data_IF_587385578885
#
_entry.id   IF_587385578885
#
_cell.length_a   1.000
_cell.length_b   1.000
_cell.length_c   1.000
_cell.angle_alpha   90.00
_cell.angle_beta   90.00
_cell.angle_gamma   90.00
#
_symmetry.space_group_name_H-M   'P 1'
#
loop_
_entity.id
_entity.type
_entity.pdbx_description
1 polymer ?
#
# COMPACT_ATOMS: atom_id res chain seq x y z
N UNK A 1 11.04 20.93 4.46
CA UNK A 1 9.76 20.40 3.59
C UNK A 1 9.58 18.95 3.63
N UNK A 2 8.16 18.91 4.36
CA UNK A 2 7.74 17.75 4.39
C UNK A 2 7.69 16.82 3.20
N UNK A 3 8.01 15.61 3.64
CA UNK A 3 7.13 14.63 2.39
C UNK A 3 6.16 14.59 2.74
N UNK A 4 4.94 14.79 1.92
CA UNK A 4 4.02 14.53 1.91
C UNK A 4 3.16 12.89 2.25
N UNK A 5 4.48 11.94 2.24
CA UNK A 5 4.25 10.57 2.36
C UNK A 5 4.10 10.55 4.24
N UNK A 6 4.91 11.76 4.71
CA UNK A 6 5.10 11.46 6.39
C UNK A 6 3.57 12.15 7.28
N UNK A 7 2.96 12.89 5.94
CA UNK A 7 1.47 13.56 6.36
C UNK A 7 0.31 12.30 6.21
N UNK A 8 0.80 11.47 5.60
CA UNK A 8 -0.13 10.20 5.43
C UNK A 8 -0.18 9.38 6.53
N UNK A 9 1.48 8.94 6.78
CA UNK A 9 1.88 8.48 7.80
C UNK A 9 1.22 8.58 9.04
N UNK A 10 1.45 9.77 9.26
CA UNK A 10 1.28 10.32 10.18
C UNK A 10 -0.53 10.60 10.88
N UNK A 11 -1.32 10.76 9.66
CA UNK A 11 -2.75 10.46 9.66
C UNK A 11 -3.18 8.99 10.11
N UNK A 12 -2.19 7.80 9.57
CA UNK A 12 -2.39 6.42 9.74
C UNK A 12 -1.57 5.64 11.55
N UNK A 13 -0.92 6.42 11.23
CA UNK A 13 0.18 5.16 12.46
C UNK A 13 0.07 6.49 13.72
N UNK A 14 -0.62 5.61 14.45
CA UNK A 14 -0.63 5.54 16.13
C UNK A 14 0.36 6.61 16.52
N UNK A 15 -0.23 6.99 18.02
CA UNK A 15 0.99 7.57 19.17
C UNK A 15 2.21 7.06 19.24
N UNK A 16 2.46 5.50 18.89
CA UNK A 16 3.98 4.95 18.67
C UNK A 16 4.24 4.67 17.86
N UNK A 17 4.03 5.57 16.44
CA UNK A 17 4.74 5.84 15.22
C UNK A 17 5.09 4.86 14.36
N UNK A 18 3.81 3.43 14.42
CA UNK A 18 3.78 2.67 13.86
C UNK A 18 2.38 2.19 13.16
N UNK A 19 2.80 1.65 12.22
CA UNK A 19 1.03 1.40 11.65
C UNK A 19 0.84 -0.26 12.26
N UNK A 20 0.11 -0.07 12.91
CA UNK A 20 -0.44 -1.69 13.23
C UNK A 20 -1.77 -2.33 12.10
N UNK A 21 -1.68 -3.70 12.41
CA UNK A 21 -2.50 -4.35 11.05
C UNK A 21 -3.80 -3.57 10.71
N UNK A 22 -4.97 -3.02 12.34
CA UNK A 22 -5.99 -2.39 12.51
C UNK A 22 -5.67 -1.36 11.98
N UNK A 23 -4.89 -0.21 11.59
CA UNK A 23 -4.60 0.79 11.26
C UNK A 23 -4.36 1.05 9.54
N UNK A 24 -3.48 -0.14 9.65
CA UNK A 24 -3.49 -0.57 8.13
C UNK A 24 -4.68 -0.51 7.23
N UNK A 25 -5.34 -1.53 7.57
CA UNK A 25 -7.06 -1.69 7.32
C UNK A 25 -7.47 -0.85 7.32
N UNK A 26 -7.64 0.14 8.26
CA UNK A 26 -8.70 1.53 8.50
C UNK A 26 -8.17 2.32 7.68
N UNK A 27 -6.98 2.77 7.56
CA UNK A 27 -6.35 3.05 6.22
C UNK A 27 -6.87 3.02 4.79
N UNK A 28 -6.64 1.84 4.50
CA UNK A 28 -6.94 1.47 3.22
C UNK A 28 -8.58 1.09 2.69
N UNK A 29 -9.19 0.93 4.00
CA UNK A 29 -10.86 0.75 3.66
C UNK A 29 -11.51 2.34 3.56
N UNK A 30 -11.08 3.16 3.93
CA UNK A 30 -10.83 4.64 4.77
C UNK A 30 -10.36 4.92 3.22
N UNK A 31 -10.71 5.38 1.95
CA UNK A 31 -10.22 5.33 1.17
C UNK A 31 -9.05 7.26 0.90
N UNK A 32 -8.70 7.17 1.66
CA UNK A 32 -7.93 8.66 2.24
C UNK A 32 -6.31 8.23 1.92
N UNK A 33 -5.59 7.43 1.87
CA UNK A 33 -4.34 7.32 1.99
C UNK A 33 -4.11 6.63 0.45
N UNK A 34 -4.48 4.92 0.71
CA UNK A 34 -4.00 4.41 -0.35
C UNK A 34 -4.76 4.20 -2.12
N UNK A 35 -5.76 4.89 -1.56
CA UNK A 35 -6.82 5.34 -2.70
C UNK A 35 -6.33 6.86 -2.82
N UNK A 36 -6.36 7.26 -2.39
CA UNK A 36 -5.50 8.64 -2.54
C UNK A 36 -4.13 8.73 -3.46
N UNK A 37 -3.23 7.12 -3.37
CA UNK A 37 -2.37 6.92 -3.93
C UNK A 37 -2.25 6.22 -5.03
N UNK A 38 -3.88 5.85 -5.83
CA UNK A 38 -4.39 5.30 -6.70
C UNK A 38 -4.20 3.82 -6.38
N UNK A 39 -4.08 2.77 -5.11
CA UNK A 39 -4.09 1.44 -5.05
C UNK A 39 -5.26 0.77 -4.70
N UNK A 40 -6.00 -0.26 -5.62
CA UNK A 40 -6.98 -1.12 -5.23
C UNK A 40 -6.42 -2.05 -4.64
N UNK A 41 -6.29 -2.36 -3.45
CA UNK A 41 -5.77 -3.45 -2.95
C UNK A 41 -6.75 -4.54 -2.52
N UNK A 42 -6.41 -6.11 -2.63
CA UNK A 42 -7.80 -7.06 -1.73
C UNK A 42 -6.90 -7.14 -0.75
N UNK A 43 -8.12 -7.32 0.22
CA UNK A 43 -7.84 -8.30 1.42
C UNK A 43 -6.51 -9.54 1.44
N UNK A 44 -6.37 -10.02 0.46
CA UNK A 44 -5.33 -11.45 0.41
C UNK A 44 -4.02 -10.25 0.29
N UNK A 45 -3.69 -9.13 -0.60
CA UNK A 45 -2.71 -8.50 -0.61
C UNK A 45 -2.50 -8.17 0.23
N UNK A 46 -3.33 -7.43 1.16
CA UNK A 46 -2.72 -6.57 2.02
C UNK A 46 -2.49 -7.74 3.44
N UNK A 47 -2.81 -9.12 3.69
CA UNK A 47 -2.51 -10.75 4.65
C UNK A 47 -1.17 -10.72 3.80
N UNK A 48 -0.55 -10.80 2.65
CA UNK A 48 0.61 -10.72 2.39
C UNK A 48 1.54 -9.66 2.72
N UNK A 49 1.06 -8.53 1.94
CA UNK A 49 2.08 -7.42 2.78
C UNK A 49 2.05 -7.57 4.76
N UNK A 50 1.33 -7.72 4.84
CA UNK A 50 1.63 -7.65 6.79
C UNK A 50 2.50 -8.69 6.51
N UNK A 51 2.35 -9.74 6.28
CA UNK A 51 2.86 -11.16 6.70
C UNK A 51 4.67 -10.56 6.29
N UNK A 52 4.61 -9.78 5.18
CA UNK A 52 5.70 -9.76 4.52
C UNK A 52 6.45 -8.54 5.34
N UNK A 53 5.70 -7.91 5.58
CA UNK A 53 6.83 -6.48 6.56
C UNK A 53 6.47 -5.76 7.55
N UNK A 54 5.28 -6.52 8.51
CA UNK A 54 5.31 -6.53 9.76
C UNK A 54 5.90 -7.00 10.61
N UNK A 55 6.72 -6.07 11.36
CA UNK A 55 7.47 -7.11 12.77
C UNK A 55 6.80 -7.00 13.53
N UNK A 56 6.16 -7.62 14.55
CA UNK A 56 5.46 -8.45 15.19
C UNK A 56 4.31 -7.61 15.28
N UNK A 57 3.23 -8.05 14.27
CA UNK A 57 2.31 -7.09 13.49
C UNK A 57 2.19 -5.46 13.55
N UNK A 58 3.04 -4.96 13.76
CA UNK A 58 3.16 -3.80 13.27
C UNK A 58 4.20 -3.47 11.98
N UNK A 59 3.62 -2.33 11.32
CA UNK A 59 4.71 -1.85 9.95
C UNK A 59 5.49 -0.70 11.11
N UNK A 60 6.87 0.00 10.45
CA UNK A 60 7.55 0.60 11.04
C UNK A 60 7.62 1.85 9.35
N UNK A 61 7.93 3.44 9.60
CA UNK A 61 7.62 3.64 8.36
C UNK A 61 8.66 3.43 6.91
N UNK A 62 9.73 3.03 7.18
CA UNK A 62 10.58 2.17 6.49
C UNK A 62 9.74 1.08 5.91
N UNK A 63 9.16 0.20 6.65
CA UNK A 63 8.63 -0.92 5.72
C UNK A 63 7.21 -0.26 5.12
N UNK A 64 6.66 0.51 5.56
CA UNK A 64 5.64 1.18 4.62
C UNK A 64 5.88 1.91 3.29
N UNK A 65 7.29 2.62 3.62
CA UNK A 65 7.66 3.23 2.02
C UNK A 65 8.42 2.12 1.52
N UNK A 66 9.22 0.95 1.70
CA UNK A 66 9.31 0.03 0.96
C UNK A 66 8.45 -0.91 0.12
N UNK A 67 6.87 -0.71 0.96
CA UNK A 67 5.93 -1.38 0.36
C UNK A 67 5.41 -0.71 -0.73
N UNK A 68 5.17 0.54 -0.41
CA UNK A 68 4.48 1.88 -1.17
C UNK A 68 5.39 1.91 -2.92
N UNK A 69 6.91 1.38 -2.53
CA UNK A 69 7.73 1.53 -3.40
C UNK A 69 7.31 0.32 -4.22
N UNK A 70 7.44 -1.13 -4.04
CA UNK A 70 7.09 -2.35 -4.34
C UNK A 70 5.96 -2.55 -4.58
N UNK A 71 4.98 -1.96 -4.30
CA UNK A 71 3.32 -1.75 -4.70
C UNK A 71 3.33 -0.95 -5.85
N UNK A 72 4.04 -0.27 -6.28
CA UNK A 72 4.13 0.79 -7.59
C UNK A 72 4.68 0.21 -8.32
N UNK A 73 5.48 -0.82 -8.11
CA UNK A 73 6.82 -1.54 -9.27
C UNK A 73 5.51 -2.44 -9.50
N UNK A 74 4.88 -3.77 -8.37
CA UNK A 74 4.22 -4.42 -9.38
C UNK A 74 3.05 -3.91 -10.03
N UNK A 75 2.18 -2.67 -9.65
CA UNK A 75 0.81 -1.75 -10.09
C UNK A 75 1.60 -1.80 -11.76
N UNK A 76 2.59 -1.29 -11.81
CA UNK A 76 3.06 -1.14 -13.31
C UNK A 76 3.58 -2.00 -14.26
N UNK A 77 3.52 -3.35 -13.65
CA UNK A 77 3.93 -4.20 -13.99
C UNK A 77 2.88 -5.33 -14.51
N UNK A 78 1.61 -5.39 -13.86
CA UNK A 78 0.22 -5.61 -13.91
C UNK A 78 -0.18 -4.60 -14.74
N UNK A 79 -0.56 -3.33 -15.13
CA UNK A 79 -0.60 -2.87 -16.26
C UNK A 79 -0.36 -2.85 -17.29
N UNK A 80 1.03 -3.41 -17.33
CA UNK A 80 1.55 -3.73 -18.53
C UNK A 80 1.39 -5.08 -19.14
N UNK A 81 0.37 -5.85 -17.82
CA UNK A 81 -0.14 -7.24 -18.92
C UNK A 81 -1.21 -7.12 -19.00
N UNK A 82 -2.22 -6.30 -18.52
CA UNK A 82 -3.84 -5.89 -19.36
C UNK A 82 -3.18 -5.13 -20.61
N UNK A 83 -2.00 -4.56 -21.15
CA UNK A 83 -1.78 -4.21 -22.50
C UNK A 83 -1.95 -5.56 -23.60
N UNK A 84 -1.73 -6.44 -23.38
CA UNK A 84 -1.71 -7.76 -24.17
C UNK A 84 -2.90 -8.46 -24.03
N UNK A 85 -4.56 -8.12 -23.91
CA UNK A 85 -5.55 -8.61 -24.38
C UNK A 85 -6.15 -7.47 -25.08
N UNK A 86 -5.75 -6.95 -25.85
CA UNK A 86 -6.32 -5.55 -27.32
C UNK A 86 -5.79 -6.17 -28.50
N UNK A 87 -5.34 -7.53 -28.80
CA UNK A 87 -4.94 -7.90 -30.01
C UNK A 87 -5.47 -9.48 -30.43
N UNK A 88 -6.61 -9.86 -30.44
CA UNK A 88 -7.36 -10.42 -31.05
C UNK A 88 -8.91 -10.14 -31.20
N UNK A 89 -8.99 -9.27 -32.03
CA UNK A 89 -10.07 -8.91 -33.39
C UNK A 89 -10.03 -8.34 -34.55
N UNK A 90 -9.29 -9.45 -35.19
CA UNK A 90 -9.15 -8.81 -36.88
C UNK A 90 -9.84 -10.41 -37.29
#
# INVERSE_FOLDING_TARGET
QQDPLFGYFSAVAGQDGQISADELQRCLTQSGAIASMGYHLSPQAMNCIMKRYSNGGRIRFDDFISCCVRLRALTVYSGHHERMKESKED
#
